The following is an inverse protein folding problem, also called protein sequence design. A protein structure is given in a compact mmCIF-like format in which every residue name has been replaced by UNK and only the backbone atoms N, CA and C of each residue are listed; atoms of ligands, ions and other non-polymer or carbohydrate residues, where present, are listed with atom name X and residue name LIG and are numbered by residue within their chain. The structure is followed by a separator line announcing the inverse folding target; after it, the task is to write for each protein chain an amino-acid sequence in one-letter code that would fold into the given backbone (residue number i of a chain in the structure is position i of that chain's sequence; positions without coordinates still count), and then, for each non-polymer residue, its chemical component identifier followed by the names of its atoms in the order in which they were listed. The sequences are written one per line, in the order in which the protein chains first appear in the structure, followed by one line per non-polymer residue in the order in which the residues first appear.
data_IF_160692466018
#
_entry.id   IF_160692466018
#
_cell.length_a   1.000
_cell.length_b   1.000
_cell.length_c   1.000
_cell.angle_alpha   90.00
_cell.angle_beta   90.00
_cell.angle_gamma   90.00
#
_symmetry.space_group_name_H-M   'P 1'
#
loop_
_entity.id
_entity.type
_entity.pdbx_description
1 polymer ?
#
# COMPACT_ATOMS: atom_id res chain seq x y z
N UNK A 1 23.02 -62.35 4.90
CA UNK A 1 21.73 -63.74 4.48
C UNK A 1 20.80 -62.60 3.85
N UNK A 2 20.96 -62.98 2.45
CA UNK A 2 20.20 -62.38 1.23
C UNK A 2 18.74 -62.74 1.53
N UNK A 3 18.09 -61.61 1.57
CA UNK A 3 16.65 -61.37 1.91
C UNK A 3 15.84 -61.95 0.60
N UNK A 4 15.82 -63.23 0.30
CA UNK A 4 14.68 -64.00 -0.93
C UNK A 4 13.54 -63.59 -0.09
N UNK A 5 13.04 -62.45 -0.48
CA UNK A 5 11.22 -62.75 -0.17
C UNK A 5 10.94 -63.43 -1.35
N UNK A 6 9.87 -64.70 -0.93
CA UNK A 6 9.32 -64.92 -2.14
C UNK A 6 8.24 -64.19 -2.19
N UNK A 7 7.41 -63.96 -3.95
CA UNK A 7 6.46 -63.34 -4.38
C UNK A 7 5.14 -63.58 -3.25
N UNK A 8 5.03 -64.44 -2.80
CA UNK A 8 3.79 -65.07 -2.03
C UNK A 8 4.19 -64.86 -0.52
N UNK A 9 5.33 -64.45 0.06
CA UNK A 9 4.95 -63.99 1.15
C UNK A 9 4.98 -62.33 1.30
N UNK A 10 5.42 -61.82 0.07
CA UNK A 10 4.84 -60.17 -0.13
C UNK A 10 3.49 -59.92 -0.14
N UNK A 11 3.12 -60.96 -0.61
CA UNK A 11 1.74 -60.80 -1.05
C UNK A 11 0.90 -60.55 0.23
N UNK A 12 1.36 -61.23 0.84
CA UNK A 12 0.30 -61.95 2.35
C UNK A 12 0.94 -60.72 3.49
N UNK A 13 2.03 -60.52 3.69
CA UNK A 13 2.45 -59.06 4.51
C UNK A 13 1.70 -57.93 3.94
N UNK A 14 1.64 -57.86 2.35
CA UNK A 14 0.76 -56.81 2.29
C UNK A 14 -0.33 -56.46 2.46
N UNK A 15 -1.31 -58.39 2.35
CA UNK A 15 -2.43 -58.55 2.65
C UNK A 15 -2.67 -58.20 4.10
N UNK A 16 -2.28 -58.33 5.24
CA UNK A 16 -2.38 -58.42 6.34
C UNK A 16 -2.08 -56.97 7.19
N UNK A 17 -1.02 -56.38 6.20
CA UNK A 17 -1.07 -54.51 6.58
C UNK A 17 -2.48 -53.96 6.21
N UNK A 18 -2.55 -54.10 5.31
CA UNK A 18 -4.26 -53.56 4.68
C UNK A 18 -5.25 -53.93 5.56
N UNK A 19 -5.39 -55.15 5.74
CA UNK A 19 -6.85 -55.93 7.04
C UNK A 19 -6.41 -55.47 8.25
N UNK A 20 -5.36 -54.93 8.66
CA UNK A 20 -4.71 -54.10 10.18
C UNK A 20 -5.03 -52.78 9.88
N UNK A 21 -4.67 -52.23 8.91
CA UNK A 21 -4.21 -50.53 8.82
C UNK A 21 -5.78 -50.33 8.05
N UNK A 22 -6.27 -50.71 6.98
CA UNK A 22 -7.15 -50.43 5.99
C UNK A 22 -8.42 -49.09 6.62
N UNK A 23 -8.65 -49.75 8.00
CA UNK A 23 -9.83 -48.11 8.38
C UNK A 23 -8.54 -47.35 8.79
N UNK A 24 -7.48 -47.21 9.09
CA UNK A 24 -7.00 -45.84 8.94
C UNK A 24 -6.58 -45.07 8.00
N UNK A 25 -6.25 -46.26 6.86
CA UNK A 25 -5.84 -45.12 5.53
C UNK A 25 -7.22 -44.45 5.37
N UNK A 26 -8.24 -45.58 5.03
CA UNK A 26 -9.69 -45.14 4.88
C UNK A 26 -9.42 -43.43 5.43
N UNK A 27 -9.38 -43.01 6.51
CA UNK A 27 -9.91 -42.09 7.40
C UNK A 27 -8.70 -41.36 7.08
N UNK A 28 -7.26 -41.57 6.73
CA UNK A 28 -6.20 -40.65 6.40
C UNK A 28 -6.54 -40.06 4.71
N UNK A 29 -7.01 -40.87 3.89
CA UNK A 29 -7.30 -41.04 2.90
C UNK A 29 -8.58 -39.48 3.01
N UNK A 30 -9.56 -39.69 3.29
CA UNK A 30 -10.72 -38.95 3.16
C UNK A 30 -10.55 -37.75 4.05
N UNK A 31 -9.65 -37.92 4.96
CA UNK A 31 -9.17 -36.42 5.72
C UNK A 31 -7.88 -35.40 4.66
N UNK A 32 -7.26 -36.73 4.18
CA UNK A 32 -6.53 -35.50 3.00
C UNK A 32 -7.09 -35.31 1.65
N UNK A 33 -7.90 -35.81 1.48
CA UNK A 33 -9.12 -35.29 0.49
C UNK A 33 -9.65 -34.12 0.86
N UNK A 34 -10.64 -34.25 1.88
CA UNK A 34 -11.50 -32.72 2.62
C UNK A 34 -10.41 -31.88 2.62
N UNK A 35 -8.91 -31.97 3.41
CA UNK A 35 -8.14 -30.75 3.56
C UNK A 35 -7.45 -30.29 2.64
N UNK A 36 -7.20 -30.99 1.03
CA UNK A 36 -7.04 -30.17 -0.18
C UNK A 36 -8.08 -29.75 -0.86
N UNK A 37 -9.30 -30.02 -0.96
CA UNK A 37 -10.31 -29.61 -1.38
C UNK A 37 -10.53 -28.40 -0.62
N UNK A 38 -11.18 -28.38 0.84
CA UNK A 38 -11.21 -27.28 1.79
C UNK A 38 -10.06 -26.17 1.21
N UNK A 39 -9.19 -26.33 1.35
CA UNK A 39 -8.12 -25.45 0.59
C UNK A 39 -8.13 -25.09 -0.83
N UNK A 40 -8.20 -25.78 -1.80
CA UNK A 40 -8.56 -25.57 -3.18
C UNK A 40 -9.87 -24.49 -2.95
N UNK A 41 -11.14 -24.74 -2.35
CA UNK A 41 -12.52 -24.08 -2.37
C UNK A 41 -11.71 -22.85 -2.01
N UNK A 42 -11.03 -22.53 -0.25
CA UNK A 42 -10.75 -21.19 -0.11
C UNK A 42 -9.93 -20.32 -1.04
N UNK A 43 -8.65 -20.89 -1.58
CA UNK A 43 -7.93 -20.27 -2.43
C UNK A 43 -8.62 -19.89 -3.99
N UNK A 44 -9.67 -20.55 -4.34
CA UNK A 44 -10.88 -20.41 -5.44
C UNK A 44 -11.46 -19.20 -4.94
N UNK A 45 -11.53 -19.00 -3.95
CA UNK A 45 -12.63 -17.73 -3.75
C UNK A 45 -12.02 -16.54 -3.43
N UNK A 46 -10.84 -17.00 -2.52
CA UNK A 46 -10.26 -15.49 -2.49
C UNK A 46 -9.69 -14.95 -3.85
N UNK A 47 -8.86 -16.15 -5.10
CA UNK A 47 -8.77 -15.68 -6.24
C UNK A 47 -9.92 -14.83 -7.15
N UNK A 48 -11.17 -15.72 -7.18
CA UNK A 48 -12.04 -14.97 -7.25
C UNK A 48 -12.40 -13.47 -6.80
N UNK A 49 -12.72 -13.08 -5.41
CA UNK A 49 -12.63 -11.98 -5.03
C UNK A 49 -11.68 -11.15 -5.31
N UNK A 50 -10.48 -10.56 -5.52
CA UNK A 50 -9.08 -10.46 -6.11
C UNK A 50 -9.75 -9.92 -7.77
N UNK A 51 -9.70 -10.76 -8.33
CA UNK A 51 -10.07 -10.81 -9.68
C UNK A 51 -11.58 -9.47 -9.94
N UNK A 52 -12.58 -9.82 -9.12
CA UNK A 52 -13.66 -8.86 -9.59
C UNK A 52 -12.93 -7.27 -8.84
N UNK A 53 -12.39 -7.54 -7.68
CA UNK A 53 -12.09 -6.05 -7.44
C UNK A 53 -11.08 -5.61 -7.68
N UNK A 54 -10.18 -6.07 -8.67
CA UNK A 54 -9.20 -5.21 -9.64
C UNK A 54 -10.37 -5.02 -10.81
N UNK A 55 -10.89 -5.64 -11.19
CA UNK A 55 -12.06 -5.51 -12.58
C UNK A 55 -12.75 -4.14 -12.22
N UNK A 56 -13.33 -3.66 -10.55
CA UNK A 56 -13.63 -3.45 -10.11
C UNK A 56 -13.30 -1.60 -10.08
N UNK A 57 -11.93 -1.82 -9.71
CA UNK A 57 -10.96 -0.58 -9.77
C UNK A 57 -10.20 -0.24 -10.88
N UNK A 58 -10.39 -0.92 -11.91
CA UNK A 58 -9.97 -0.66 -13.30
C UNK A 58 -11.28 -0.04 -13.63
N UNK A 59 -12.48 -0.22 -14.03
CA UNK A 59 -13.37 0.52 -13.82
C UNK A 59 -13.65 1.86 -13.37
N UNK A 60 -13.40 2.21 -12.54
CA UNK A 60 -13.81 3.20 -10.94
C UNK A 60 -12.67 4.22 -11.35
N UNK A 61 -11.12 3.31 -11.75
CA UNK A 61 -10.24 4.01 -12.10
C UNK A 61 -10.46 5.03 -13.83
N UNK A 62 -11.03 3.95 -14.51
CA UNK A 62 -10.87 4.58 -16.21
C UNK A 62 -12.21 5.71 -15.79
N UNK A 63 -13.40 5.69 -15.26
CA UNK A 63 -14.28 6.82 -14.89
C UNK A 63 -13.93 7.86 -14.11
N UNK A 64 -13.25 7.36 -13.32
CA UNK A 64 -12.75 9.00 -12.44
C UNK A 64 -11.52 9.71 -13.39
N UNK A 65 -11.13 9.00 -14.38
CA UNK A 65 -10.55 9.69 -15.88
C UNK A 65 -11.07 10.27 -16.85
N UNK A 66 -12.30 9.37 -17.20
CA UNK A 66 -13.29 10.34 -17.85
C UNK A 66 -13.92 11.75 -16.98
N UNK A 67 -13.46 12.29 -15.97
CA UNK A 67 -13.69 13.22 -15.44
C UNK A 67 -15.18 13.79 -15.40
N UNK A 68 -16.54 13.27 -15.25
CA UNK A 68 -17.57 13.45 -14.87
C UNK A 68 -17.97 13.30 -13.02
N UNK A 69 -18.75 14.23 -12.90
CA UNK A 69 -18.74 14.45 -11.25
C UNK A 69 -19.52 13.15 -10.42
N UNK A 70 -20.63 12.96 -11.33
CA UNK A 70 -21.20 11.15 -10.64
C UNK A 70 -19.87 9.68 -10.55
N UNK A 71 -19.05 9.89 -11.09
CA UNK A 71 -17.77 9.07 -11.10
C UNK A 71 -17.16 9.10 -10.23
N UNK A 72 -16.98 10.79 -9.54
CA UNK A 72 -15.86 10.86 -8.51
C UNK A 72 -17.22 10.16 -6.58
N UNK A 73 -18.19 10.41 -6.94
CA UNK A 73 -19.19 9.71 -6.23
C UNK A 73 -19.30 7.86 -5.54
N UNK A 74 -18.65 7.57 -7.47
CA UNK A 74 -18.88 6.02 -7.26
C UNK A 74 -17.77 5.70 -6.84
N UNK A 75 -16.58 6.45 -7.32
CA UNK A 75 -14.85 5.95 -6.53
C UNK A 75 -15.13 6.03 -5.16
N UNK A 76 -15.74 7.37 -4.31
CA UNK A 76 -15.72 7.42 -2.73
C UNK A 76 -15.91 6.11 -1.95
N UNK A 77 -17.43 5.45 -2.91
CA UNK A 77 -18.25 4.39 -2.38
C UNK A 77 -17.22 3.06 -2.22
N UNK A 78 -16.52 3.04 -3.72
CA UNK A 78 -15.38 1.83 -3.99
C UNK A 78 -14.03 2.22 -3.02
N UNK A 79 -13.82 3.31 -2.50
CA UNK A 79 -13.11 3.77 -1.24
C UNK A 79 -13.37 2.84 -0.33
N UNK A 80 -14.40 3.19 0.47
CA UNK A 80 -15.19 3.24 1.71
C UNK A 80 -15.49 1.19 1.43
N UNK A 81 -15.60 0.60 0.89
CA UNK A 81 -15.72 -0.41 0.60
C UNK A 81 -14.64 -1.62 0.77
N UNK A 82 -13.40 -1.38 0.17
CA UNK A 82 -12.39 -1.81 -0.28
C UNK A 82 -11.59 -1.13 0.96
N UNK A 83 -10.99 -1.94 2.02
CA UNK A 83 -10.06 -2.04 2.88
C UNK A 83 -8.66 -2.75 1.99
N UNK A 84 -8.08 -2.73 1.07
CA UNK A 84 -7.19 -3.82 0.35
C UNK A 84 -6.51 -2.80 -0.39
N UNK A 85 -5.32 -3.10 -0.93
CA UNK A 85 -4.41 -2.12 -1.80
C UNK A 85 -5.11 -1.44 -2.81
N UNK A 86 -6.35 -2.08 -2.93
CA UNK A 86 -7.10 -1.49 -4.43
C UNK A 86 -8.15 -0.06 -4.08
N UNK A 87 -8.66 0.02 -2.30
CA UNK A 87 -8.84 0.92 -2.25
C UNK A 87 -7.89 2.03 -1.58
N UNK A 88 -6.52 1.91 -1.55
CA UNK A 88 -5.89 2.48 -1.07
C UNK A 88 -5.22 3.28 -2.92
N UNK A 89 -5.23 2.89 -3.52
CA UNK A 89 -4.82 3.24 -4.98
C UNK A 89 -5.90 4.17 -5.60
N UNK A 90 -7.40 3.93 -5.21
CA UNK A 90 -8.85 4.51 -6.12
C UNK A 90 -8.45 5.74 -4.52
N UNK A 91 -8.26 5.93 -3.39
CA UNK A 91 -8.23 6.93 -2.53
C UNK A 91 -7.07 8.26 -3.24
N UNK A 92 -5.88 7.57 -3.56
CA UNK A 92 -5.11 8.12 -4.13
C UNK A 92 -5.23 8.70 -5.29
N UNK A 93 -6.26 8.21 -6.31
CA UNK A 93 -6.17 8.71 -7.30
C UNK A 93 -7.56 10.10 -7.61
N UNK A 94 -8.54 9.75 -6.69
CA UNK A 94 -9.31 10.69 -5.68
C UNK A 94 -8.71 11.84 -5.22
N UNK A 95 -7.67 11.79 -4.26
CA UNK A 95 -6.78 12.15 -3.54
C UNK A 95 -6.33 13.77 -4.61
N UNK A 96 -5.80 13.08 -5.93
CA UNK A 96 -4.91 13.66 -7.05
C UNK A 96 -6.36 14.66 -7.57
N UNK A 97 -7.39 14.01 -7.71
CA UNK A 97 -8.57 14.51 -8.66
C UNK A 97 -8.88 15.29 -7.55
N UNK A 98 -9.13 15.48 -6.90
CA UNK A 98 -9.07 17.16 -5.60
C UNK A 98 -8.26 18.11 -5.78
N UNK A 99 -7.16 17.54 -5.86
CA UNK A 99 -5.93 18.47 -5.75
C UNK A 99 -5.83 19.30 -7.07
N UNK A 100 -6.33 18.60 -8.22
CA UNK A 100 -6.70 19.31 -9.15
C UNK A 100 -7.75 20.22 -9.95
N UNK A 101 -8.43 20.01 -8.65
CA UNK A 101 -10.03 21.24 -8.16
C UNK A 101 -9.24 21.91 -7.44
N UNK A 102 -8.77 22.05 -6.46
CA UNK A 102 -8.62 23.23 -5.42
C UNK A 102 -8.93 22.50 -4.25
N UNK A 103 -9.63 21.30 -4.56
CA UNK A 103 -10.40 20.81 -3.18
C UNK A 103 -9.74 20.13 -1.99
N UNK A 104 -8.60 21.07 -1.38
CA UNK A 104 -7.66 20.76 -0.98
C UNK A 104 -8.01 19.81 0.65
N UNK A 105 -9.09 20.21 1.15
CA UNK A 105 -10.16 19.47 1.86
C UNK A 105 -10.37 17.85 1.76
N UNK A 106 -11.17 18.08 0.67
CA UNK A 106 -11.41 16.62 -0.06
C UNK A 106 -10.10 15.44 -0.49
N UNK A 107 -8.98 16.57 -0.67
CA UNK A 107 -7.69 15.89 -0.96
C UNK A 107 -7.08 15.00 -0.21
N UNK A 108 -7.20 15.79 1.06
CA UNK A 108 -7.03 15.51 2.05
C UNK A 108 -7.94 14.00 3.30
N UNK A 109 -9.12 14.07 2.81
CA UNK A 109 -9.97 13.02 3.41
C UNK A 109 -9.48 11.83 2.73
N UNK A 110 -9.26 11.99 1.47
CA UNK A 110 -8.83 10.74 0.29
C UNK A 110 -7.62 10.25 1.57
N UNK A 111 -6.24 11.30 1.31
CA UNK A 111 -4.88 10.87 1.84
C UNK A 111 -4.92 10.20 3.45
N UNK A 112 -5.94 10.79 4.17
CA UNK A 112 -5.98 10.35 6.02
C UNK A 112 -6.78 8.66 5.68
N UNK A 113 -7.73 8.69 4.54
CA UNK A 113 -8.64 6.78 4.56
C UNK A 113 -7.13 6.54 3.98
N UNK A 114 -6.20 6.25 3.15
CA UNK A 114 -5.00 5.98 2.55
C UNK A 114 -4.02 5.33 3.53
N UNK A 115 -3.78 6.83 4.50
CA UNK A 115 -2.90 6.28 5.40
C UNK A 115 -3.62 5.20 6.34
N UNK A 116 -4.40 5.37 6.78
CA UNK A 116 -5.17 4.23 7.41
C UNK A 116 -5.50 2.56 6.97
N UNK A 117 -5.56 2.61 5.78
CA UNK A 117 -5.40 1.52 5.16
C UNK A 117 -4.58 0.94 4.73
N UNK A 118 -3.27 1.66 4.08
CA UNK A 118 -1.85 0.97 3.61
C UNK A 118 -1.09 0.17 4.63
N UNK A 119 -0.09 -1.18 4.61
CA UNK A 119 0.34 -1.52 5.40
C UNK A 119 2.22 -1.57 4.22
N UNK A 120 2.37 -0.98 3.28
CA UNK A 120 3.43 -0.48 2.66
C UNK A 120 3.85 0.33 3.38
N UNK A 121 5.20 0.05 3.97
CA UNK A 121 5.79 1.50 4.58
C UNK A 121 5.91 2.27 3.66
N UNK A 122 6.76 1.81 2.25
CA UNK A 122 7.11 2.55 1.27
C UNK A 122 5.54 3.71 0.78
N UNK A 123 4.87 3.26 0.40
CA UNK A 123 3.56 3.92 0.02
C UNK A 123 3.35 4.92 1.20
N UNK A 124 3.48 4.09 2.48
CA UNK A 124 2.75 5.06 3.73
C UNK A 124 3.67 6.44 3.51
N UNK A 125 4.89 6.02 3.20
CA UNK A 125 6.03 6.89 3.19
C UNK A 125 5.30 8.77 2.15
N UNK A 126 5.19 7.59 0.99
CA UNK A 126 4.18 8.60 -0.40
C UNK A 126 3.33 9.10 0.03
N UNK A 127 2.31 8.38 0.87
CA UNK A 127 1.03 9.14 1.09
C UNK A 127 1.18 10.25 2.10
N UNK A 128 2.22 10.00 3.29
CA UNK A 128 2.38 11.24 4.05
C UNK A 128 3.00 12.31 3.37
N UNK A 129 4.13 12.03 2.49
CA UNK A 129 4.30 13.21 1.83
C UNK A 129 3.34 14.25 1.06
N UNK A 130 2.60 13.37 0.65
CA UNK A 130 1.49 13.85 -0.06
C UNK A 130 0.29 14.94 0.45
N UNK A 131 0.03 14.17 1.87
CA UNK A 131 -0.77 14.57 2.96
C UNK A 131 -0.31 15.55 3.30
N UNK A 132 1.44 16.09 3.57
CA UNK A 132 2.06 16.99 4.26
C UNK A 132 1.78 18.51 3.20
N UNK A 133 2.20 17.61 1.73
CA UNK A 133 1.40 18.90 1.38
C UNK A 133 0.37 19.52 0.86
N UNK A 134 -0.30 18.67 0.97
CA UNK A 134 -2.39 19.40 1.00
C UNK A 134 -2.67 19.97 2.73
N UNK A 135 -1.49 19.34 3.32
CA UNK A 135 -2.01 20.40 4.45
C UNK A 135 -1.32 21.63 4.61
N UNK A 136 -0.01 21.97 4.08
CA UNK A 136 0.28 23.00 3.50
C UNK A 136 -0.56 24.23 2.36
N UNK A 137 -0.97 23.89 2.16
CA UNK A 137 -1.90 24.01 0.69
C UNK A 137 -2.97 24.60 1.65
N UNK A 138 -3.86 24.16 3.24
CA UNK A 138 -4.65 24.01 3.83
C UNK A 138 -4.45 25.07 5.24
N UNK A 139 -2.86 25.63 4.75
CA UNK A 139 -2.37 26.12 6.02
C UNK A 139 -2.25 25.53 7.37
N UNK A 140 -2.31 24.25 7.28
CA UNK A 140 -2.63 23.33 8.56
C UNK A 140 -1.21 23.37 8.98
N UNK A 141 -0.25 24.05 9.37
CA UNK A 141 1.25 23.82 9.29
C UNK A 141 1.26 23.08 10.49
N UNK A 142 1.08 23.05 11.45
CA UNK A 142 1.38 22.13 12.72
C UNK A 142 0.93 20.47 12.39
N UNK A 143 0.20 20.38 11.68
CA UNK A 143 -0.03 19.00 11.45
C UNK A 143 0.46 18.39 10.23
N UNK A 144 0.77 19.78 8.93
CA UNK A 144 1.90 19.18 8.55
C UNK A 144 3.05 18.70 8.23
N UNK A 145 3.80 19.24 9.22
CA UNK A 145 5.19 18.79 10.11
C UNK A 145 5.16 17.69 11.21
N UNK A 146 3.84 17.30 11.41
CA UNK A 146 3.71 16.24 12.36
C UNK A 146 3.15 14.93 11.42
N UNK A 147 3.11 15.13 10.19
CA UNK A 147 2.55 14.03 9.44
C UNK A 147 3.76 13.84 8.80
N UNK A 148 4.94 14.77 8.45
CA UNK A 148 6.11 14.69 8.00
C UNK A 148 7.11 13.61 9.18
N UNK A 149 6.90 13.85 10.08
CA UNK A 149 7.54 12.85 11.02
C UNK A 149 7.49 10.98 11.07
N UNK A 150 6.02 11.00 10.54
CA UNK A 150 5.71 9.60 9.77
C UNK A 150 6.72 8.92 8.43
N UNK A 151 6.84 10.26 7.29
CA UNK A 151 8.10 9.80 6.45
C UNK A 151 9.38 8.80 7.03
N UNK A 152 9.80 7.93 6.44
CA UNK A 152 10.56 7.19 7.10
C UNK A 152 11.38 6.79 5.21
N UNK A 153 12.12 5.85 5.62
CA UNK A 153 13.42 5.38 4.35
C UNK A 153 14.03 6.87 4.08
N UNK A 154 15.40 6.01 4.06
CA UNK A 154 16.17 7.30 2.82
C UNK A 154 16.32 8.14 1.80
N UNK A 155 15.69 6.97 1.25
CA UNK A 155 15.31 7.48 -0.54
C UNK A 155 14.21 8.43 0.05
N UNK A 156 13.13 8.68 0.70
CA UNK A 156 12.10 10.10 1.12
C UNK A 156 12.84 11.06 1.72
N UNK A 157 13.90 10.70 2.33
CA UNK A 157 14.85 11.94 3.24
C UNK A 157 14.61 13.58 2.32
N UNK A 158 15.22 13.49 1.35
CA UNK A 158 15.19 14.83 0.15
C UNK A 158 14.18 15.44 0.58
N UNK A 159 13.04 14.72 -0.23
CA UNK A 159 11.78 15.30 -0.28
C UNK A 159 11.04 15.51 0.77
N UNK A 160 10.76 14.73 1.91
CA UNK A 160 10.29 15.12 3.54
C UNK A 160 10.92 16.76 3.71
N UNK A 161 12.58 16.78 3.37
CA UNK A 161 12.95 18.13 4.20
C UNK A 161 13.16 19.02 2.91
N UNK A 162 12.52 19.03 1.79
CA UNK A 162 12.04 20.06 1.05
C UNK A 162 10.48 20.49 1.41
N UNK A 163 9.52 19.50 1.82
CA UNK A 163 8.43 19.98 2.69
C UNK A 163 8.70 20.39 3.80
N UNK A 164 9.23 19.87 4.53
CA UNK A 164 9.66 20.48 5.27
C UNK A 164 10.00 21.79 6.01
N UNK A 165 10.79 21.89 5.12
CA UNK A 165 11.36 23.88 4.75
C UNK A 165 10.25 24.23 4.13
N UNK A 166 9.45 24.12 3.01
CA UNK A 166 8.23 24.96 3.09
C UNK A 166 6.58 25.26 4.30
N UNK A 167 7.15 23.77 4.50
CA UNK A 167 6.09 24.26 5.97
C UNK A 167 6.82 25.09 7.08
N UNK A 168 7.81 25.57 7.35
CA UNK A 168 8.56 26.28 7.80
C UNK A 168 8.52 27.65 7.49
N UNK A 169 8.78 27.51 6.44
CA UNK A 169 9.04 29.09 5.76
C UNK A 169 7.40 29.62 5.68
N UNK A 170 6.17 28.88 5.81
CA UNK A 170 5.27 29.35 5.71
C UNK A 170 4.53 29.36 6.90
N UNK A 171 5.41 28.92 7.77
CA UNK A 171 5.30 29.36 9.19
C UNK A 171 6.13 30.67 9.73
N UNK A 172 6.94 31.23 8.72
CA UNK A 172 7.70 32.19 9.08
C UNK A 172 9.01 32.32 9.77
N UNK A 173 9.21 30.77 9.93
CA UNK A 173 10.58 30.01 10.60
C UNK A 173 11.56 30.24 9.30
N UNK A 174 12.05 31.20 8.86
CA UNK A 174 13.67 30.99 7.78
C UNK A 174 14.32 30.26 7.85
N UNK A 175 14.76 30.54 9.35
CA UNK A 175 15.64 29.63 9.87
C UNK A 175 15.39 27.99 9.88
N UNK A 176 14.94 27.43 10.07
CA UNK A 176 14.00 26.35 10.11
C UNK A 176 14.27 25.68 8.72
N UNK A 177 13.67 26.31 8.24
CA UNK A 177 13.46 26.49 6.51
C UNK A 177 14.69 26.27 6.14
N UNK A 178 15.74 27.62 6.14
CA UNK A 178 17.09 26.94 5.74
C UNK A 178 17.54 25.74 6.08
N UNK A 179 17.55 25.60 7.32
CA UNK A 179 18.12 23.80 8.18
C UNK A 179 17.45 23.00 7.14
N UNK A 180 16.34 22.93 7.22
CA UNK A 180 15.54 21.81 6.41
C UNK A 180 16.27 21.81 4.95
N UNK A 181 16.42 22.60 4.15
CA UNK A 181 16.55 22.80 2.65
C UNK A 181 17.94 22.01 2.75
N UNK A 182 18.76 22.60 3.49
CA UNK A 182 20.12 21.92 3.95
C UNK A 182 20.08 20.54 3.71
N UNK A 183 19.75 19.77 4.90
CA UNK A 183 19.86 18.49 4.78
C UNK A 183 19.35 17.89 3.73
N UNK A 184 18.08 18.31 3.23
CA UNK A 184 17.62 17.84 1.64
C UNK A 184 18.77 17.91 0.64
N UNK A 185 19.60 18.88 0.71
CA UNK A 185 21.11 18.66 -0.23
C UNK A 185 21.67 17.66 0.09
N UNK A 186 22.09 17.50 1.75
CA UNK A 186 22.70 16.78 1.55
C UNK A 186 22.52 14.95 2.31
N UNK A 187 21.34 14.85 1.94
CA UNK A 187 20.60 14.21 1.80
C UNK A 187 20.87 13.10 -0.16
N UNK A 188 20.82 11.58 -0.18
CA UNK A 188 20.67 11.12 -1.29
C UNK A 188 19.88 11.49 -2.43
N UNK A 189 19.94 12.78 -2.36
CA UNK A 189 18.69 13.45 -3.35
C UNK A 189 18.96 13.65 -5.05
N UNK A 190 18.16 13.18 -6.01
CA UNK A 190 18.19 13.44 -7.65
C UNK A 190 18.78 14.88 -7.39
N UNK A 191 19.21 14.70 -8.70
CA UNK A 191 19.92 16.45 -8.95
C UNK A 191 19.11 16.88 -9.32
N UNK A 192 18.08 16.71 -9.95
CA UNK A 192 16.54 18.09 -10.03
C UNK A 192 16.50 18.46 -8.36
N UNK A 193 16.48 17.54 -7.64
CA UNK A 193 15.65 18.18 -6.44
C UNK A 193 16.87 18.64 -5.75
N UNK A 194 17.84 18.67 -5.90
CA UNK A 194 19.22 19.35 -5.16
C UNK A 194 19.54 20.62 -6.05
N UNK A 195 19.15 21.06 -7.39
CA UNK A 195 19.07 22.27 -7.98
C UNK A 195 17.47 22.54 -7.28
N UNK A 196 16.65 22.33 -7.10
CA UNK A 196 15.25 23.01 -6.70
C UNK A 196 15.60 24.05 -4.95
N UNK A 197 16.01 22.75 -3.76
CA UNK A 197 16.81 22.94 -2.93
C UNK A 197 17.61 24.13 -2.64
N UNK A 198 18.71 24.47 -3.32
CA UNK A 198 19.65 25.33 -3.86
C UNK A 198 18.76 26.46 -3.78
N UNK A 199 17.95 26.82 -5.19
CA UNK A 199 17.20 27.25 -5.76
C UNK A 199 16.62 27.98 -4.50
N UNK A 200 15.88 27.09 -3.68
CA UNK A 200 15.15 27.90 -2.37
C UNK A 200 15.98 28.20 -1.39
N UNK A 201 16.70 27.81 -0.63
CA UNK A 201 17.78 27.81 0.14
C UNK A 201 18.41 29.62 -0.51
N UNK A 202 18.49 29.59 -1.19
CA UNK A 202 19.20 30.84 -2.18
C UNK A 202 18.02 32.42 -2.13
N UNK A 203 16.84 31.77 -2.14
CA UNK A 203 15.58 33.05 -2.20
C UNK A 203 15.15 33.32 -0.94
N UNK A 204 15.85 32.03 0.42
CA UNK A 204 15.50 32.64 1.47
C UNK A 204 16.31 33.84 2.12
N UNK A 205 17.41 33.99 1.43
CA UNK A 205 18.55 35.27 1.74
C UNK A 205 18.44 36.61 0.82
N UNK A 206 17.55 37.03 0.27
CA UNK A 206 16.53 37.90 -0.26
C UNK A 206 15.61 38.28 0.79
#
# INVERSE_FOLDING_TARGET
MEVYTTENEQVDALRRFFAENGKALAVGVVLGIGALVGWRYWQSHENSNMMAASQSYQEASDRLAAGKPDDVAAAEKFVQANGNSYGVLAALQLAKHFVEQNDFAKAEQQLVLAQGQTKDDNLLAMIDLRLARVQLQEKKLDEALKTLDGVKGEGWAAMMQDVRGDVLLAKGDAKGAREAYSKGIESNASQALQVLLRMKLNNLSS
#
